data_IF_975720541454
#
_entry.id   IF_975720541454
#
_cell.length_a   1.000
_cell.length_b   1.000
_cell.length_c   1.000
_cell.angle_alpha   90.00
_cell.angle_beta   90.00
_cell.angle_gamma   90.00
#
_symmetry.space_group_name_H-M   'P 1'
#
loop_
_entity.id
_entity.type
_entity.pdbx_description
1 polymer ?
#
# COMPACT_ATOMS: atom_id res chain seq x y z
N UNK A 1 -15.78 27.97 -14.21
CA UNK A 1 -15.33 28.32 -12.45
C UNK A 1 -14.93 26.96 -11.80
N UNK A 2 -14.82 25.59 -12.75
CA UNK A 2 -14.11 24.97 -12.17
C UNK A 2 -12.60 24.57 -12.23
N UNK A 3 -12.00 25.19 -13.36
CA UNK A 3 -10.26 25.18 -13.65
C UNK A 3 -10.36 26.47 -12.78
N UNK A 4 -10.97 27.37 -12.30
CA UNK A 4 -10.20 28.30 -11.07
C UNK A 4 -10.13 28.05 -9.74
N UNK A 5 -11.61 27.25 -9.18
CA UNK A 5 -11.45 26.53 -8.26
C UNK A 5 -10.33 25.26 -7.98
N UNK A 6 -9.96 24.66 -8.75
CA UNK A 6 -9.32 23.89 -9.33
C UNK A 6 -7.92 23.84 -8.91
N UNK A 7 -7.41 24.73 -9.80
CA UNK A 7 -5.95 24.94 -9.99
C UNK A 7 -5.43 26.12 -8.93
N UNK A 8 -6.49 27.36 -9.01
CA UNK A 8 -5.83 28.20 -8.27
C UNK A 8 -6.12 28.27 -6.79
N UNK A 9 -7.38 27.69 -6.05
CA UNK A 9 -7.87 28.04 -4.66
C UNK A 9 -7.54 26.74 -4.12
N UNK A 10 -8.04 25.43 -4.53
CA UNK A 10 -7.70 24.75 -3.78
C UNK A 10 -6.96 23.20 -4.05
N UNK A 11 -6.71 23.16 -5.58
CA UNK A 11 -5.03 22.76 -5.76
C UNK A 11 -4.27 22.72 -5.63
N UNK A 12 -3.46 24.38 -5.10
CA UNK A 12 -2.49 24.39 -4.80
C UNK A 12 -2.15 24.05 -3.18
N UNK A 13 -3.38 23.04 -2.38
CA UNK A 13 -2.96 22.34 -1.61
C UNK A 13 -2.78 20.73 -1.30
N UNK A 14 -2.81 20.59 -2.89
CA UNK A 14 -2.98 19.01 -3.08
C UNK A 14 -1.90 18.46 -3.90
N UNK A 15 -0.72 17.53 -3.34
CA UNK A 15 0.06 17.76 -4.26
C UNK A 15 0.42 16.20 -5.23
N UNK A 16 -0.76 15.19 -4.71
CA UNK A 16 -0.91 13.97 -5.06
C UNK A 16 -2.29 13.85 -5.93
N UNK A 17 -1.92 13.24 -7.50
CA UNK A 17 -2.92 12.99 -8.38
C UNK A 17 -4.24 12.34 -8.41
N UNK A 18 -3.89 11.63 -7.13
CA UNK A 18 -5.33 10.67 -7.04
C UNK A 18 -6.35 11.52 -6.28
N UNK A 19 -5.66 12.67 -5.15
CA UNK A 19 -6.22 13.45 -4.37
C UNK A 19 -6.79 14.63 -5.43
N UNK A 20 -6.30 15.16 -6.69
CA UNK A 20 -6.75 15.76 -7.39
C UNK A 20 -7.90 15.58 -7.84
N UNK A 21 -8.02 13.96 -8.44
CA UNK A 21 -9.44 13.40 -9.11
C UNK A 21 -10.55 13.44 -7.83
N UNK A 22 -10.36 13.51 -6.98
CA UNK A 22 -11.56 12.87 -5.87
C UNK A 22 -11.79 14.49 -6.04
N UNK A 23 -11.01 15.76 -5.59
CA UNK A 23 -11.31 16.66 -5.58
C UNK A 23 -12.03 17.13 -7.06
N UNK A 24 -11.17 17.35 -7.99
CA UNK A 24 -12.60 17.30 -9.55
C UNK A 24 -14.22 16.68 -9.20
N UNK A 25 -13.82 15.75 -8.92
CA UNK A 25 -14.92 14.98 -8.84
C UNK A 25 -16.14 15.72 -7.74
N UNK A 26 -15.62 16.19 -6.56
CA UNK A 26 -16.82 16.73 -6.02
C UNK A 26 -16.82 18.61 -6.47
N UNK A 27 -16.05 18.76 -7.35
CA UNK A 27 -16.06 20.30 -7.98
C UNK A 27 -17.12 20.25 -9.03
N UNK A 28 -17.38 19.13 -9.68
CA UNK A 28 -18.03 18.08 -10.64
C UNK A 28 -19.22 18.31 -10.23
N UNK A 29 -19.80 17.22 -8.83
CA UNK A 29 -20.72 17.21 -8.44
C UNK A 29 -21.65 18.46 -8.11
N UNK A 30 -20.81 19.12 -7.17
CA UNK A 30 -21.90 20.38 -6.43
C UNK A 30 -21.78 21.57 -7.09
N UNK A 31 -20.49 21.97 -8.73
CA UNK A 31 -20.52 23.12 -9.07
C UNK A 31 -21.60 23.16 -10.59
N UNK A 32 -22.23 21.88 -10.86
CA UNK A 32 -22.94 21.91 -12.13
C UNK A 32 -23.94 23.05 -12.28
N UNK A 33 -23.82 23.12 -13.30
CA UNK A 33 -25.45 24.23 -13.89
C UNK A 33 -26.57 23.39 -13.65
N UNK A 34 -27.01 22.36 -13.47
CA UNK A 34 -28.22 21.76 -12.88
C UNK A 34 -28.08 22.45 -11.14
N UNK A 35 -27.82 22.25 -10.85
CA UNK A 35 -27.17 22.44 -8.98
C UNK A 35 -27.43 24.20 -8.90
N UNK A 36 -26.49 24.62 -9.98
CA UNK A 36 -27.02 26.38 -9.74
C UNK A 36 -27.85 27.15 -10.22
N UNK A 37 -28.49 25.65 -10.96
CA UNK A 37 -30.29 26.70 -11.30
C UNK A 37 -30.70 26.45 -10.59
N UNK A 38 -31.06 25.87 -9.16
CA UNK A 38 -32.17 25.52 -8.23
C UNK A 38 -33.14 24.83 -8.92
N UNK A 39 -32.75 23.71 -10.12
CA UNK A 39 -33.41 22.57 -10.29
C UNK A 39 -33.22 21.35 -9.32
N UNK A 40 -34.17 20.70 -8.76
CA UNK A 40 -34.09 19.54 -7.67
C UNK A 40 -32.92 18.77 -7.86
N UNK A 41 -31.74 18.77 -6.82
CA UNK A 41 -31.03 17.78 -6.70
C UNK A 41 -32.06 16.28 -6.21
N UNK A 42 -32.48 15.82 -7.48
CA UNK A 42 -32.48 14.49 -7.82
C UNK A 42 -31.64 13.58 -7.99
N UNK A 43 -31.36 12.96 -7.29
CA UNK A 43 -30.32 11.93 -6.63
C UNK A 43 -29.35 12.04 -7.84
N UNK A 44 -28.45 12.50 -8.03
CA UNK A 44 -27.39 13.12 -8.75
C UNK A 44 -26.98 11.26 -9.30
N UNK A 45 -27.02 10.75 -10.32
CA UNK A 45 -26.68 9.86 -11.33
C UNK A 45 -25.42 8.94 -10.35
N UNK A 46 -25.72 8.19 -9.64
CA UNK A 46 -25.00 7.22 -9.24
C UNK A 46 -25.12 6.72 -7.32
N UNK A 47 -25.91 6.60 -7.04
CA UNK A 47 -26.16 5.92 -5.62
C UNK A 47 -26.33 6.69 -4.51
N UNK A 48 -25.51 8.03 -4.51
CA UNK A 48 -25.44 8.90 -3.45
C UNK A 48 -27.10 9.56 -3.41
N UNK A 49 -27.21 8.73 -2.06
CA UNK A 49 -28.65 9.76 -1.94
C UNK A 49 -28.64 11.39 -1.93
N UNK A 50 -29.89 11.78 -2.00
CA UNK A 50 -29.68 13.67 -1.81
C UNK A 50 -29.17 13.97 -0.71
N UNK A 51 -28.60 15.11 -0.46
CA UNK A 51 -28.50 15.77 0.33
C UNK A 51 -29.47 15.51 1.79
N UNK A 52 -29.08 14.97 2.63
CA UNK A 52 -30.06 14.11 3.42
C UNK A 52 -31.24 15.11 4.08
N UNK A 53 -30.96 16.98 3.44
CA UNK A 53 -31.83 17.69 3.70
C UNK A 53 -32.00 18.06 2.36
N UNK A 54 -33.13 17.47 1.80
CA UNK A 54 -33.83 17.97 0.64
C UNK A 54 -33.18 19.38 -0.26
N UNK A 55 -34.02 19.78 -1.20
CA UNK A 55 -33.13 20.68 -1.83
C UNK A 55 -32.42 21.67 -1.37
N UNK A 56 -31.61 22.30 -1.65
CA UNK A 56 -30.71 23.52 -1.65
C UNK A 56 -31.91 24.91 -1.73
N UNK A 57 -31.98 25.62 -0.90
CA UNK A 57 -32.69 26.83 -0.94
C UNK A 57 -32.09 27.71 -1.88
N UNK A 58 -33.70 27.72 -2.70
CA UNK A 58 -33.16 28.98 -4.29
C UNK A 58 -33.39 30.58 -3.25
N UNK A 59 -33.68 30.83 -2.36
CA UNK A 59 -34.21 32.06 -1.85
C UNK A 59 -33.22 33.01 -1.37
N UNK A 60 -33.33 34.07 -1.61
CA UNK A 60 -32.24 35.05 -1.11
C UNK A 60 -32.23 35.29 0.23
N UNK A 61 -33.60 35.44 1.13
CA UNK A 61 -33.65 35.61 2.42
C UNK A 61 -32.39 33.97 3.39
N UNK A 62 -31.73 35.28 3.96
CA UNK A 62 -30.65 34.24 5.27
C UNK A 62 -31.67 33.24 6.14
N UNK A 63 -33.02 33.64 6.52
CA UNK A 63 -33.36 32.55 7.46
C UNK A 63 -33.67 31.09 6.79
N UNK A 64 -33.81 31.33 5.59
CA UNK A 64 -34.10 29.74 5.18
C UNK A 64 -32.89 28.80 5.29
N UNK A 65 -31.81 29.69 5.03
CA UNK A 65 -30.40 28.84 5.02
C UNK A 65 -30.47 28.11 6.13
N UNK A 66 -30.58 29.46 7.72
CA UNK A 66 -30.44 28.97 8.61
C UNK A 66 -31.62 27.71 9.55
N UNK A 67 -32.81 27.83 8.68
CA UNK A 67 -33.67 26.68 9.14
C UNK A 67 -33.45 25.54 8.37
N UNK A 68 -32.10 25.68 7.15
CA UNK A 68 -31.94 24.67 6.93
C UNK A 68 -30.78 23.77 7.69
N UNK A 69 -29.52 24.49 8.08
CA UNK A 69 -28.37 24.34 8.78
C UNK A 69 -29.22 23.77 10.12
N UNK A 70 -30.11 24.45 11.10
CA UNK A 70 -30.64 23.80 12.06
C UNK A 70 -31.82 22.67 11.82
N UNK A 71 -32.04 22.40 10.67
CA UNK A 71 -32.86 20.99 10.62
C UNK A 71 -31.87 19.81 10.66
N UNK A 72 -30.67 19.93 10.04
CA UNK A 72 -29.34 19.16 10.13
C UNK A 72 -29.33 17.77 11.12
N UNK A 73 -28.95 16.99 10.76
CA UNK A 73 -28.75 15.83 12.13
C UNK A 73 -27.21 16.03 12.83
N UNK A 74 -27.33 16.02 14.19
CA UNK A 74 -26.13 16.48 15.00
C UNK A 74 -24.62 15.43 14.73
N UNK A 75 -25.07 14.11 13.85
CA UNK A 75 -24.77 13.04 13.45
C UNK A 75 -24.65 12.94 11.88
N UNK A 76 -23.33 13.35 11.27
CA UNK A 76 -22.61 13.22 9.94
C UNK A 76 -23.28 11.82 9.53
N UNK A 77 -23.64 11.57 8.17
CA UNK A 77 -23.77 9.90 7.80
C UNK A 77 -22.39 10.20 6.66
N UNK A 78 -21.85 9.22 6.61
CA UNK A 78 -20.85 8.64 5.22
C UNK A 78 -21.24 8.81 4.15
N UNK A 79 -22.34 8.32 4.22
CA UNK A 79 -23.48 8.52 2.63
C UNK A 79 -23.14 10.49 2.50
N UNK A 80 -22.76 11.50 2.84
CA UNK A 80 -22.82 12.28 2.71
C UNK A 80 -21.68 12.45 1.70
N UNK A 81 -20.25 12.25 2.61
CA UNK A 81 -18.83 12.16 1.98
C UNK A 81 -18.74 10.97 0.93
N UNK A 82 -20.06 10.63 0.09
CA UNK A 82 -19.64 9.27 -1.08
C UNK A 82 -18.70 8.25 -0.57
N UNK A 83 -18.79 8.37 0.63
CA UNK A 83 -17.68 6.99 1.32
C UNK A 83 -18.39 5.39 2.20
N UNK A 84 -18.23 4.78 1.60
CA UNK A 84 -17.83 3.44 1.83
C UNK A 84 -18.71 2.85 3.21
N UNK A 85 -20.26 2.18 3.56
CA UNK A 85 -20.67 2.01 4.66
C UNK A 85 -19.69 1.34 5.82
N UNK A 86 -18.76 0.82 5.61
CA UNK A 86 -17.60 0.15 6.64
C UNK A 86 -16.94 1.50 6.45
N UNK A 87 -16.61 2.29 5.95
CA UNK A 87 -16.10 3.58 6.79
C UNK A 87 -15.34 3.45 7.62
N UNK A 88 -16.60 3.29 9.10
CA UNK A 88 -16.62 3.52 10.60
C UNK A 88 -15.87 2.49 10.66
N UNK A 89 -15.81 1.49 10.54
CA UNK A 89 -14.64 0.47 11.06
C UNK A 89 -13.17 0.14 10.71
N UNK A 90 -12.62 0.97 10.07
CA UNK A 90 -11.61 1.67 8.92
C UNK A 90 -11.29 2.45 9.84
N UNK A 91 -12.22 3.68 9.86
CA UNK A 91 -11.45 4.78 11.07
C UNK A 91 -11.25 4.52 12.56
N UNK A 92 -12.39 3.35 13.08
CA UNK A 92 -11.94 2.96 14.56
C UNK A 92 -10.98 2.34 14.31
N UNK A 93 -10.66 1.34 13.47
CA UNK A 93 -8.76 0.86 13.85
C UNK A 93 -8.14 1.76 13.26
N UNK A 94 -7.94 2.51 12.51
CA UNK A 94 -6.64 3.63 12.14
C UNK A 94 -7.16 4.62 13.64
N UNK A 95 -8.07 4.82 14.10
CA UNK A 95 -8.34 6.05 15.62
C UNK A 95 -6.99 5.17 16.42
N UNK A 96 -7.42 3.77 16.87
CA UNK A 96 -7.35 3.36 17.43
C UNK A 96 -6.04 2.61 17.57
N UNK A 97 -5.38 3.04 16.74
CA UNK A 97 -3.88 1.97 16.24
C UNK A 97 -2.94 3.52 16.24
N UNK A 98 -3.75 4.84 16.39
CA UNK A 98 -3.42 5.92 16.55
C UNK A 98 -2.94 6.08 18.08
N UNK A 99 -4.37 6.02 18.95
CA UNK A 99 -4.50 6.38 19.99
C UNK A 99 -3.36 5.28 20.91
N UNK A 100 -3.22 4.67 20.41
CA UNK A 100 -2.38 3.51 21.12
C UNK A 100 -1.11 3.27 21.28
N UNK A 101 -0.40 3.90 19.61
CA UNK A 101 0.57 4.60 19.48
C UNK A 101 1.33 6.09 20.35
N UNK A 102 0.30 7.01 20.61
CA UNK A 102 0.51 7.92 21.74
C UNK A 102 0.95 7.26 22.66
N UNK A 103 -0.48 6.76 23.51
CA UNK A 103 -0.12 6.26 24.61
C UNK A 103 1.24 5.22 24.92
N UNK A 104 1.61 4.58 23.99
CA UNK A 104 2.52 3.53 24.11
C UNK A 104 3.99 5.02 23.86
N UNK A 105 3.94 5.96 23.51
CA UNK A 105 4.49 7.10 23.68
C UNK A 105 4.71 7.94 25.08
N UNK A 106 3.44 7.90 25.48
CA UNK A 106 3.15 8.78 27.17
C UNK A 106 3.56 7.60 28.11
N UNK A 107 3.58 6.44 27.67
CA UNK A 107 3.70 5.65 29.33
C UNK A 107 5.44 5.25 29.42
N UNK A 108 6.18 5.71 28.34
CA UNK A 108 7.02 5.46 28.58
C UNK A 108 8.05 6.97 29.09
N UNK A 109 8.20 7.12 30.08
CA UNK A 109 8.73 8.67 30.72
C UNK A 109 10.21 8.52 30.33
N UNK A 110 11.00 9.45 29.81
CA UNK A 110 11.81 10.19 28.79
C UNK A 110 13.33 9.68 29.49
N UNK A 111 13.40 9.27 30.48
CA UNK A 111 14.27 8.73 30.93
C UNK A 111 15.24 7.03 30.99
N UNK A 112 14.32 5.77 30.08
CA UNK A 112 14.61 4.66 30.63
C UNK A 112 15.57 4.57 29.36
N UNK A 113 15.34 5.47 28.47
CA UNK A 113 16.20 4.95 26.76
C UNK A 113 17.66 5.88 27.03
N UNK A 114 17.46 7.02 27.70
CA UNK A 114 19.04 7.53 27.60
C UNK A 114 19.89 7.09 28.82
N UNK A 115 19.64 6.54 29.78
CA UNK A 115 19.86 6.09 31.18
C UNK A 115 20.47 4.85 30.70
N UNK A 116 21.04 4.00 30.53
CA UNK A 116 22.00 3.13 30.75
C UNK A 116 21.79 1.71 32.52
N UNK A 117 20.34 1.53 32.51
CA UNK A 117 20.16 0.26 32.93
C UNK A 117 19.72 -0.51 32.56
N UNK A 118 20.85 -2.14 32.96
CA UNK A 118 21.17 -2.90 32.25
C UNK A 118 20.21 -4.22 32.72
N UNK A 119 19.48 -3.80 33.55
CA UNK A 119 17.94 -5.38 33.89
C UNK A 119 17.16 -4.06 33.38
N UNK A 120 16.82 -2.98 33.49
CA UNK A 120 15.29 -2.55 32.33
C UNK A 120 15.70 -2.90 30.99
N UNK A 121 16.98 -2.70 30.93
CA UNK A 121 17.36 -2.95 29.23
C UNK A 121 17.01 -4.54 28.64
N UNK A 122 17.20 -5.23 30.06
CA UNK A 122 17.07 -6.56 29.84
C UNK A 122 16.00 -7.41 29.52
N UNK A 123 14.89 -6.51 30.55
CA UNK A 123 13.79 -7.14 30.84
C UNK A 123 12.68 -6.45 29.44
N UNK A 124 13.18 -5.65 29.06
CA UNK A 124 12.21 -4.70 27.84
C UNK A 124 12.33 -5.27 26.32
N UNK A 125 14.16 -5.38 26.23
CA UNK A 125 14.32 -6.21 24.79
C UNK A 125 14.80 -7.38 24.47
N UNK A 126 14.22 -8.35 26.11
CA UNK A 126 14.47 -9.80 25.89
C UNK A 126 13.79 -10.10 24.40
N UNK A 127 11.46 -9.65 24.94
CA UNK A 127 11.20 -10.50 24.08
C UNK A 127 11.14 -10.45 22.79
N UNK A 128 12.03 -9.48 21.93
CA UNK A 128 12.38 -8.74 20.65
C UNK A 128 13.47 -9.75 20.49
N UNK A 129 14.72 -9.82 21.29
CA UNK A 129 16.05 -10.97 21.18
C UNK A 129 15.26 -12.63 20.87
N UNK A 130 14.61 -12.98 21.77
CA UNK A 130 13.86 -14.30 21.70
C UNK A 130 13.19 -14.64 20.32
N UNK A 131 11.84 -13.36 19.83
CA UNK A 131 11.60 -13.08 18.61
C UNK A 131 12.86 -13.78 17.69
N UNK A 132 13.65 -13.35 17.87
CA UNK A 132 14.62 -13.02 16.86
C UNK A 132 15.64 -14.20 16.92
N UNK A 133 15.85 -14.96 17.76
CA UNK A 133 16.11 -16.05 17.61
C UNK A 133 15.31 -17.47 17.13
N UNK A 134 13.72 -17.40 17.63
CA UNK A 134 12.78 -18.02 17.14
C UNK A 134 12.55 -18.13 15.60
N UNK A 135 12.89 -16.41 14.96
CA UNK A 135 12.66 -16.44 13.63
C UNK A 135 13.50 -17.35 12.46
N UNK A 136 14.94 -17.29 13.19
CA UNK A 136 16.12 -17.82 12.79
C UNK A 136 16.21 -19.27 13.17
N UNK A 137 15.53 -20.06 14.33
CA UNK A 137 15.67 -21.62 14.24
C UNK A 137 15.63 -22.51 12.83
N UNK A 138 16.44 -23.37 12.59
CA UNK A 138 16.73 -23.93 11.75
C UNK A 138 16.89 -23.03 10.23
N UNK A 139 17.04 -21.78 10.14
CA UNK A 139 17.58 -20.98 8.81
C UNK A 139 19.01 -20.74 8.57
N UNK A 140 19.29 -21.20 7.84
CA UNK A 140 20.82 -21.01 7.41
C UNK A 140 21.30 -19.46 6.64
N UNK A 141 20.37 -18.67 6.77
CA UNK A 141 20.47 -17.36 6.49
C UNK A 141 21.68 -16.61 6.84
N UNK A 142 21.76 -16.79 8.30
CA UNK A 142 22.82 -16.33 9.04
C UNK A 142 24.13 -16.51 8.75
N UNK A 143 24.61 -17.83 8.50
CA UNK A 143 25.38 -18.40 8.24
C UNK A 143 26.17 -18.72 6.34
N UNK A 144 24.56 -18.27 5.92
CA UNK A 144 24.60 -18.66 4.34
C UNK A 144 25.93 -17.61 3.56
N UNK A 145 27.28 -18.05 3.29
CA UNK A 145 28.04 -17.07 2.70
C UNK A 145 26.73 -16.80 1.17
N UNK A 146 26.87 -15.35 0.63
CA UNK A 146 25.72 -15.07 -0.65
C UNK A 146 27.55 -14.66 -1.00
N UNK A 147 27.57 -14.55 -2.43
CA UNK A 147 27.81 -14.40 -3.70
C UNK A 147 27.62 -13.31 -4.00
N UNK A 148 28.25 -11.89 -4.27
CA UNK A 148 27.38 -10.58 -5.62
C UNK A 148 27.01 -11.81 -6.51
N UNK A 149 25.65 -10.73 -7.10
CA UNK A 149 25.23 -11.59 -8.61
C UNK A 149 26.02 -11.28 -9.71
N UNK A 150 26.44 -12.47 -10.69
CA UNK A 150 27.43 -12.00 -11.68
C UNK A 150 26.44 -11.26 -12.71
N UNK A 151 27.38 -10.21 -13.07
CA UNK A 151 26.29 -9.71 -14.82
C UNK A 151 26.31 -9.99 -15.84
N UNK A 152 26.55 -11.49 -15.39
CA UNK A 152 26.45 -12.36 -16.95
C UNK A 152 24.75 -12.90 -17.09
N UNK A 153 23.77 -12.60 -16.13
CA UNK A 153 22.37 -13.09 -16.17
C UNK A 153 21.48 -12.69 -17.32
N UNK A 154 21.55 -13.53 -17.80
CA UNK A 154 20.62 -12.93 -19.29
C UNK A 154 19.20 -12.71 -19.26
N UNK A 155 18.48 -12.99 -18.07
CA UNK A 155 16.95 -12.45 -17.77
C UNK A 155 17.04 -11.36 -16.71
N UNK A 156 16.99 -10.00 -16.93
CA UNK A 156 16.83 -9.40 -16.18
C UNK A 156 16.12 -9.40 -14.82
N UNK A 157 15.10 -10.57 -15.38
CA UNK A 157 14.12 -10.74 -13.58
C UNK A 157 15.15 -11.62 -12.75
N UNK A 158 15.94 -12.29 -13.27
CA UNK A 158 16.70 -13.38 -12.75
C UNK A 158 17.61 -12.83 -11.91
N UNK A 159 18.15 -11.68 -12.91
CA UNK A 159 18.55 -10.53 -12.34
C UNK A 159 18.64 -9.66 -10.93
N UNK A 160 17.26 -9.52 -11.21
CA UNK A 160 16.51 -8.72 -9.91
C UNK A 160 16.35 -9.52 -8.38
N UNK A 161 15.96 -11.08 -8.96
CA UNK A 161 16.01 -11.64 -7.92
C UNK A 161 16.73 -11.75 -7.37
N UNK A 162 17.99 -12.44 -7.79
CA UNK A 162 19.67 -12.66 -7.32
C UNK A 162 20.21 -11.46 -6.84
N UNK A 163 19.94 -10.44 -6.83
CA UNK A 163 19.97 -9.05 -6.05
C UNK A 163 19.54 -9.00 -4.68
N UNK A 164 17.89 -8.92 -5.51
CA UNK A 164 17.21 -8.40 -3.96
C UNK A 164 17.57 -9.78 -3.01
N UNK A 165 17.23 -11.22 -3.13
CA UNK A 165 18.42 -11.86 -2.37
C UNK A 165 19.55 -11.76 -1.50
N UNK A 166 20.42 -11.28 -2.62
CA UNK A 166 21.81 -10.89 -1.41
C UNK A 166 21.45 -9.84 -0.93
N UNK A 167 20.45 -8.77 -1.17
CA UNK A 167 20.50 -7.45 -0.35
C UNK A 167 19.82 -7.98 0.82
N UNK A 168 18.92 -8.75 0.80
CA UNK A 168 18.00 -8.85 2.00
C UNK A 168 18.75 -9.96 3.16
N UNK A 169 19.55 -10.73 2.48
CA UNK A 169 20.72 -12.28 3.48
C UNK A 169 21.79 -10.85 4.23
N UNK A 170 22.43 -10.01 3.16
CA UNK A 170 23.02 -8.66 3.68
C UNK A 170 22.18 -7.62 5.17
N UNK A 171 21.33 -7.91 4.72
CA UNK A 171 20.37 -6.85 5.56
C UNK A 171 20.02 -7.98 7.34
N UNK A 172 19.66 -8.95 6.90
CA UNK A 172 19.33 -9.88 7.90
C UNK A 172 20.94 -10.21 8.46
N UNK A 173 22.03 -10.46 7.88
CA UNK A 173 23.38 -10.64 8.51
C UNK A 173 23.78 -9.48 9.22
N UNK A 174 23.30 -7.99 8.96
CA UNK A 174 23.95 -6.65 9.75
C UNK A 174 22.74 -6.67 11.02
N UNK A 175 21.50 -7.06 10.85
CA UNK A 175 20.47 -7.17 11.96
C UNK A 175 20.99 -7.90 12.88
N UNK A 176 21.33 -9.32 12.32
CA UNK A 176 21.52 -10.26 13.27
C UNK A 176 22.99 -9.87 14.53
N UNK A 177 23.98 -9.27 13.59
CA UNK A 177 25.30 -9.00 14.35
C UNK A 177 24.97 -7.30 15.15
N UNK A 178 23.78 -6.83 14.56
CA UNK A 178 23.50 -5.50 15.73
C UNK A 178 22.91 -6.31 16.80
N UNK A 179 21.70 -7.14 16.96
CA UNK A 179 21.49 -7.74 18.11
C UNK A 179 21.98 -8.69 18.74
N UNK A 180 22.94 -9.21 18.20
CA UNK A 180 24.62 -10.16 19.05
C UNK A 180 25.44 -9.24 19.86
N UNK A 181 25.46 -8.07 19.56
CA UNK A 181 26.15 -6.82 20.01
C UNK A 181 25.36 -6.12 20.96
N UNK A 182 24.63 -6.07 20.85
CA UNK A 182 23.33 -5.55 22.21
C UNK A 182 23.14 -6.98 23.02
N UNK A 183 22.75 -7.92 22.82
CA UNK A 183 22.97 -9.29 23.88
C UNK A 183 24.32 -9.20 24.62
N UNK A 184 25.57 -9.25 24.14
CA UNK A 184 26.49 -9.40 24.50
C UNK A 184 26.71 -8.42 25.54
N UNK A 185 26.41 -6.88 25.44
CA UNK A 185 26.40 -5.79 26.16
C UNK A 185 25.71 -6.28 27.67
N UNK A 186 23.99 -6.92 27.05
CA UNK A 186 23.15 -6.82 28.26
C UNK A 186 23.34 -8.28 29.26
N UNK A 187 24.58 -9.10 28.54
CA UNK A 187 25.45 -10.23 29.05
C UNK A 187 26.23 -9.93 30.46
N UNK A 188 26.99 -8.53 29.65
CA UNK A 188 28.42 -8.17 30.40
C UNK A 188 29.30 -8.25 30.40
N UNK A 189 29.37 -9.15 28.75
CA UNK A 189 30.72 -9.12 27.78
C UNK A 189 30.85 -8.99 26.90
N UNK A 190 30.45 -7.43 27.03
CA UNK A 190 31.02 -6.16 25.59
C UNK A 190 30.96 -4.94 26.36
N UNK A 191 31.44 -3.91 26.40
CA UNK A 191 31.61 -2.09 26.68
C UNK A 191 30.03 -1.54 25.62
N UNK A 192 29.14 -1.04 26.21
CA UNK A 192 28.83 -0.24 25.67
C UNK A 192 29.04 0.10 24.84
N UNK A 193 28.93 0.41 23.08
CA UNK A 193 29.10 1.47 22.09
C UNK A 193 28.17 2.27 21.88
N UNK A 194 28.36 3.49 21.35
CA UNK A 194 27.48 4.29 20.73
C UNK A 194 26.42 3.97 19.55
N UNK A 195 26.70 3.15 19.04
CA UNK A 195 25.57 2.14 17.97
C UNK A 195 24.94 1.39 18.91
N UNK A 196 25.53 0.73 19.75
CA UNK A 196 24.39 -0.08 20.42
C UNK A 196 23.28 0.65 21.44
N UNK A 197 23.89 1.66 22.14
CA UNK A 197 23.23 2.58 22.88
C UNK A 197 21.98 3.03 21.91
N UNK A 198 22.59 3.76 20.61
CA UNK A 198 21.64 4.50 19.85
C UNK A 198 20.69 3.17 19.03
N UNK A 199 20.90 2.14 19.38
CA UNK A 199 20.08 0.96 18.72
C UNK A 199 19.24 0.13 19.54
N UNK A 200 19.72 0.34 20.61
CA UNK A 200 18.81 0.17 21.89
C UNK A 200 17.74 0.95 22.11
N UNK A 201 17.93 2.62 21.82
CA UNK A 201 17.03 3.46 22.20
C UNK A 201 16.47 3.39 21.72
N UNK A 202 16.53 3.27 19.99
CA UNK A 202 15.32 2.94 19.30
C UNK A 202 14.68 1.89 19.75
N UNK A 203 14.93 1.01 19.46
CA UNK A 203 14.15 -0.50 19.82
C UNK A 203 13.18 -0.19 21.58
N UNK A 204 13.86 0.35 22.26
CA UNK A 204 13.33 0.71 23.62
C UNK A 204 12.06 1.51 23.15
N UNK A 205 11.98 2.46 22.35
CA UNK A 205 10.88 3.28 21.47
C UNK A 205 9.86 2.55 21.11
N UNK A 206 10.63 1.34 20.38
CA UNK A 206 9.30 0.35 19.45
C UNK A 206 9.91 0.82 18.16
N UNK A 207 10.91 1.51 18.00
CA UNK A 207 11.18 2.14 16.37
C UNK A 207 12.14 1.06 15.98
N UNK A 208 12.05 1.49 14.65
CA UNK A 208 12.80 0.16 14.15
C UNK A 208 14.32 1.83 13.81
N UNK A 209 15.24 0.98 14.19
CA UNK A 209 16.63 2.23 13.83
C UNK A 209 16.83 2.34 12.63
N UNK A 210 17.62 3.48 12.24
CA UNK A 210 17.53 4.20 11.21
C UNK A 210 18.64 3.81 10.13
N UNK A 211 19.67 3.04 10.64
CA UNK A 211 20.51 2.17 9.94
C UNK A 211 20.17 0.73 9.21
N UNK A 212 18.89 0.16 10.01
CA UNK A 212 18.42 -0.62 9.16
C UNK A 212 16.89 0.06 8.28
N UNK A 213 16.45 0.80 8.47
CA UNK A 213 15.25 1.40 7.67
C UNK A 213 16.60 1.84 6.63
N UNK A 214 17.87 2.47 6.32
CA UNK A 214 17.97 2.63 5.36
C UNK A 214 18.62 2.09 4.52
N UNK A 215 18.39 0.56 4.75
CA UNK A 215 18.54 -0.62 3.67
C UNK A 215 17.42 -1.18 2.94
N UNK A 216 16.15 -0.84 4.11
CA UNK A 216 14.86 -1.35 3.59
C UNK A 216 13.99 -0.47 4.44
N UNK A 217 12.73 0.37 3.79
CA UNK A 217 11.99 1.00 4.48
C UNK A 217 10.97 -0.07 5.02
N UNK A 218 10.62 -0.93 5.91
CA UNK A 218 10.44 -1.80 6.41
C UNK A 218 8.66 -1.33 7.03
N UNK A 219 8.26 -1.80 7.76
CA UNK A 219 7.22 -1.79 8.96
C UNK A 219 7.76 -0.79 10.43
N UNK A 220 6.80 0.10 10.84
CA UNK A 220 7.77 0.85 11.51
C UNK A 220 7.71 0.36 13.18
N UNK A 221 6.82 -0.92 13.68
CA UNK A 221 7.02 -1.84 14.51
C UNK A 221 8.28 -2.97 14.34
N UNK A 222 9.55 -2.87 15.55
CA UNK A 222 10.34 -3.30 14.94
C UNK A 222 10.19 -5.20 14.87
N UNK A 223 9.25 -5.58 15.75
CA UNK A 223 8.32 -7.07 15.91
C UNK A 223 8.16 -7.20 14.50
N UNK A 224 7.16 -6.25 13.63
CA UNK A 224 6.81 -6.74 12.75
C UNK A 224 7.78 -7.07 11.37
N UNK A 225 8.67 -5.56 11.29
CA UNK A 225 9.92 -5.54 10.95
C UNK A 225 10.79 -6.67 10.79
N UNK A 226 11.11 -7.49 11.79
CA UNK A 226 12.11 -8.63 11.87
C UNK A 226 11.11 -9.82 11.08
N UNK A 227 9.75 -9.90 11.49
CA UNK A 227 9.06 -11.13 10.98
C UNK A 227 9.25 -10.85 9.03
N UNK A 228 8.83 -9.76 8.63
CA UNK A 228 8.78 -9.55 7.66
C UNK A 228 9.88 -9.58 7.04
N UNK A 229 10.97 -9.38 7.69
CA UNK A 229 12.35 -9.15 6.76
C UNK A 229 13.23 -10.76 6.89
N UNK A 230 12.06 -11.79 7.59
CA UNK A 230 13.03 -13.15 7.79
C UNK A 230 11.93 -13.96 6.84
N UNK A 231 10.35 -13.22 6.76
CA UNK A 231 9.50 -14.11 5.88
C UNK A 231 9.80 -14.01 4.09
N UNK A 232 10.07 -12.40 3.92
CA UNK A 232 10.80 -12.43 2.45
C UNK A 232 11.49 -13.21 1.69
N UNK A 233 13.00 -12.49 2.95
CA UNK A 233 14.11 -13.45 2.52
C UNK A 233 13.87 -14.98 2.19
N UNK A 234 13.49 -15.73 3.14
CA UNK A 234 12.96 -17.16 3.35
C UNK A 234 12.09 -17.21 1.37
N UNK A 235 10.86 -16.35 1.57
CA UNK A 235 10.23 -16.11 -0.15
C UNK A 235 11.24 -16.17 -1.25
N UNK A 236 12.20 -15.17 -1.13
CA UNK A 236 12.91 -15.10 -1.91
C UNK A 236 13.97 -15.90 -2.42
N UNK A 237 14.11 -17.18 -1.46
CA UNK A 237 15.25 -18.24 -1.80
C UNK A 237 13.99 -19.23 -2.84
N UNK A 238 12.91 -19.13 -2.40
CA UNK A 238 12.17 -19.89 -3.37
C UNK A 238 12.10 -19.34 -4.54
N UNK A 239 12.15 -18.15 -5.03
CA UNK A 239 12.11 -17.09 -6.50
C UNK A 239 13.01 -17.47 -6.75
N UNK A 240 14.59 -17.57 -6.05
CA UNK A 240 15.68 -17.72 -6.47
C UNK A 240 15.78 -19.40 -7.76
N UNK A 241 14.85 -20.65 -6.22
CA UNK A 241 14.74 -21.61 -7.08
C UNK A 241 14.16 -21.82 -8.31
N UNK A 242 13.14 -21.50 -7.99
CA UNK A 242 12.09 -21.12 -9.09
C UNK A 242 12.61 -20.44 -10.32
N UNK A 243 13.55 -19.24 -10.17
CA UNK A 243 14.37 -18.96 -11.17
C UNK A 243 15.32 -19.73 -12.18
N UNK A 244 16.03 -20.46 -11.54
CA UNK A 244 17.07 -21.63 -11.88
C UNK A 244 16.35 -22.47 -12.82
N UNK A 245 15.06 -23.43 -11.97
CA UNK A 245 14.07 -23.52 -13.52
C UNK A 245 13.10 -23.14 -14.04
N UNK A 246 13.30 -21.92 -14.16
CA UNK A 246 12.98 -21.13 -15.65
C UNK A 246 11.30 -21.23 -15.28
N UNK A 247 10.81 -21.32 -13.88
CA UNK A 247 9.08 -21.10 -13.80
C UNK A 247 8.75 -19.76 -13.08
N UNK A 248 9.52 -19.05 -12.47
CA UNK A 248 9.31 -17.82 -12.03
C UNK A 248 8.20 -17.01 -12.90
N UNK A 249 7.91 -17.22 -14.26
CA UNK A 249 6.57 -16.52 -15.04
C UNK A 249 5.49 -17.35 -14.78
N UNK A 250 5.97 -18.55 -14.28
CA UNK A 250 4.87 -19.66 -14.73
C UNK A 250 3.99 -19.98 -13.39
N UNK A 251 4.27 -19.77 -12.69
CA UNK A 251 3.60 -19.79 -11.17
C UNK A 251 2.88 -18.37 -10.68
N UNK A 252 2.05 -18.87 -9.78
CA UNK A 252 1.49 -17.50 -8.68
C UNK A 252 2.27 -16.74 -8.06
N UNK A 253 2.74 -15.39 -8.16
CA UNK A 253 3.57 -14.83 -7.36
C UNK A 253 2.73 -13.95 -6.50
N UNK A 254 3.33 -13.54 -5.08
CA UNK A 254 2.82 -12.85 -4.00
C UNK A 254 3.71 -11.51 -4.91
N UNK A 255 3.21 -10.71 -5.13
CA UNK A 255 4.08 -9.11 -5.07
C UNK A 255 4.75 -8.86 -3.26
N UNK A 256 3.79 -9.05 -2.01
CA UNK A 256 4.40 -9.04 -0.91
C UNK A 256 5.81 -9.45 -0.58
N UNK A 257 5.66 -10.33 -1.15
CA UNK A 257 7.29 -11.18 -0.69
C UNK A 257 8.72 -10.75 -1.11
N UNK A 258 8.22 -9.54 -1.80
CA UNK A 258 9.65 -8.51 -2.59
C UNK A 258 9.66 -7.37 -1.69
N UNK A 259 11.02 -6.70 -1.88
CA UNK A 259 11.18 -5.75 -1.02
C UNK A 259 10.94 -4.66 -1.65
N UNK A 260 10.90 -4.32 -3.17
CA UNK A 260 11.45 -3.73 -3.96
C UNK A 260 10.23 -4.20 -5.26
N UNK A 261 8.84 -4.38 -5.37
CA UNK A 261 7.73 -4.74 -5.87
C UNK A 261 7.90 -3.45 -7.19
N UNK A 262 8.47 -2.32 -7.04
CA UNK A 262 8.43 -1.42 -8.37
C UNK A 262 9.30 -1.66 -9.28
N UNK A 263 10.28 -2.14 -8.46
CA UNK A 263 11.75 -2.98 -9.12
C UNK A 263 11.40 -4.06 -10.01
N UNK A 264 10.69 -4.83 -9.44
CA UNK A 264 10.36 -6.10 -9.98
C UNK A 264 9.55 -5.83 -11.32
N UNK A 265 8.75 -5.16 -11.20
CA UNK A 265 7.71 -4.35 -12.54
C UNK A 265 8.68 -3.93 -13.65
N UNK A 266 9.73 -3.56 -12.77
CA UNK A 266 10.58 -3.23 -14.45
C UNK A 266 11.80 -3.60 -14.96
N UNK A 267 11.77 -4.91 -13.87
CA UNK A 267 12.90 -5.93 -14.62
C UNK A 267 11.77 -6.27 -15.73
N UNK A 268 10.43 -6.93 -15.24
CA UNK A 268 9.84 -7.15 -16.23
C UNK A 268 9.50 -7.28 -17.68
N UNK A 269 9.12 -4.80 -17.48
CA UNK A 269 9.01 -4.18 -18.63
C UNK A 269 10.36 -4.57 -19.38
N UNK A 270 11.08 -4.52 -19.19
CA UNK A 270 12.85 -4.72 -19.40
C UNK A 270 12.66 -6.18 -20.57
N UNK A 271 12.46 -7.13 -19.50
CA UNK A 271 12.68 -8.25 -20.56
C UNK A 271 11.31 -8.60 -21.37
N UNK A 272 9.98 -8.04 -21.25
CA UNK A 272 8.99 -8.28 -22.17
C UNK A 272 9.81 -7.37 -23.34
N UNK A 273 10.05 -5.97 -22.63
CA UNK A 273 10.80 -5.24 -24.46
C UNK A 273 11.79 -5.78 -25.19
N UNK A 274 12.68 -6.08 -24.59
CA UNK A 274 13.61 -7.74 -25.12
C UNK A 274 12.67 -8.90 -25.85
N UNK A 275 12.03 -9.06 -25.38
CA UNK A 275 11.45 -10.49 -25.66
C UNK A 275 10.61 -9.84 -26.78
N UNK A 276 10.04 -8.80 -27.23
CA UNK A 276 8.86 -7.86 -28.39
C UNK A 276 10.29 -7.43 -29.29
N UNK A 277 11.46 -7.13 -29.01
CA UNK A 277 12.19 -6.22 -29.75
C UNK A 277 11.91 -4.79 -29.81
N UNK A 278 10.96 -4.27 -28.72
CA UNK A 278 11.01 -2.95 -28.81
C UNK A 278 11.38 -2.15 -27.86
N UNK A 279 11.26 -0.18 -28.00
CA UNK A 279 11.84 0.21 -26.85
C UNK A 279 10.46 -0.05 -25.18
N UNK A 280 11.56 0.04 -24.28
CA UNK A 280 10.61 -0.10 -23.22
C UNK A 280 9.80 0.99 -23.00
N UNK A 281 9.64 2.61 -23.20
CA UNK A 281 8.78 3.72 -23.48
C UNK A 281 7.60 2.48 -24.48
N UNK A 282 7.52 2.31 -25.79
CA UNK A 282 6.44 1.82 -25.49
C UNK A 282 5.35 0.59 -25.23
N UNK A 283 5.87 0.49 -24.17
CA UNK A 283 4.97 -1.00 -23.07
C UNK A 283 3.88 0.04 -22.30
N UNK A 284 2.95 -0.34 -22.39
CA UNK A 284 1.87 -0.04 -20.55
C UNK A 284 1.94 -0.88 -20.20
N UNK A 285 1.66 -1.15 -18.57
CA UNK A 285 1.18 -2.06 -17.75
C UNK A 285 -0.29 -2.43 -18.14
N UNK A 286 -0.73 -4.04 -17.90
CA UNK A 286 -2.17 -4.12 -18.01
C UNK A 286 -2.48 -5.00 -17.02
N UNK A 287 -3.74 -5.16 -16.75
CA UNK A 287 -4.14 -6.10 -15.37
C UNK A 287 -5.05 -6.95 -16.08
N UNK A 288 -5.71 -7.96 -15.42
CA UNK A 288 -6.98 -8.64 -16.28
C UNK A 288 -7.17 -9.87 -15.69
N UNK A 289 -8.40 -9.97 -15.12
CA UNK A 289 -9.17 -10.92 -13.87
C UNK A 289 -10.03 -11.97 -15.09
N UNK A 290 -10.01 -11.73 -16.29
CA UNK A 290 -10.72 -12.53 -17.48
C UNK A 290 -9.75 -13.61 -17.55
N UNK A 291 -11.07 -14.88 -17.56
CA UNK A 291 -10.17 -15.78 -17.54
C UNK A 291 -9.62 -15.99 -19.15
N UNK A 292 -9.18 -15.36 -20.14
CA UNK A 292 -8.92 -15.69 -21.75
C UNK A 292 -7.88 -14.80 -21.33
N UNK A 293 -7.29 -14.37 -20.29
CA UNK A 293 -6.03 -13.20 -20.07
C UNK A 293 -6.04 -12.24 -20.83
N UNK A 294 -5.14 -11.84 -20.89
CA UNK A 294 -4.16 -10.92 -22.01
C UNK A 294 -4.53 -10.75 -22.76
N UNK A 295 -5.03 -10.39 -23.99
CA UNK A 295 -4.77 -10.24 -25.58
C UNK A 295 -2.88 -9.55 -25.99
N UNK A 296 -2.70 -10.22 -27.05
CA UNK A 296 -1.04 -9.82 -27.47
C UNK A 296 0.30 -9.59 -26.14
N UNK A 297 -0.01 -10.33 -25.69
CA UNK A 297 1.09 -10.45 -24.47
C UNK A 297 2.28 -11.37 -25.12
N UNK A 298 3.77 -11.12 -24.94
CA UNK A 298 4.34 -12.77 -24.87
C UNK A 298 4.78 -12.90 -23.68
N UNK A 299 4.82 -11.95 -22.68
CA UNK A 299 5.16 -12.00 -21.23
C UNK A 299 4.17 -11.92 -20.50
N UNK A 300 3.46 -12.98 -19.42
CA UNK A 300 2.36 -12.13 -18.20
C UNK A 300 2.62 -13.07 -17.26
N UNK A 301 2.62 -12.53 -16.21
CA UNK A 301 2.67 -13.28 -14.41
C UNK A 301 1.20 -13.03 -13.88
N UNK A 302 1.13 -14.38 -13.11
CA UNK A 302 -0.26 -14.23 -12.70
C UNK A 302 0.42 -13.56 -11.45
N UNK A 303 -0.27 -13.01 -10.38
CA UNK A 303 -0.43 -12.35 -9.62
C UNK A 303 -1.67 -12.66 -8.00
N UNK A 304 -1.29 -12.43 -7.12
CA UNK A 304 -2.45 -12.68 -5.98
C UNK A 304 -1.83 -12.39 -4.69
N UNK A 305 -2.43 -12.28 -3.65
CA UNK A 305 -2.04 -11.42 -2.49
C UNK A 305 -2.37 -10.12 -2.64
N UNK A 306 -3.11 -9.47 -3.31
CA UNK A 306 -3.69 -8.11 -3.46
C UNK A 306 -4.99 -8.13 -2.66
N UNK A 307 -4.54 -6.53 -2.00
CA UNK A 307 -5.69 -6.83 -0.58
C UNK A 307 -6.60 -5.52 -1.75
N UNK A 308 -7.60 -4.88 -1.59
CA UNK A 308 -8.72 -4.10 -1.84
C UNK A 308 -9.15 -3.33 -0.13
N UNK A 309 -9.26 -2.07 -0.34
CA UNK A 309 -10.12 -1.49 0.70
C UNK A 309 -11.03 -0.07 -0.29
N UNK A 310 -12.12 0.27 0.09
CA UNK A 310 -12.99 1.35 -0.21
C UNK A 310 -14.45 -0.02 -0.88
N UNK A 311 -13.79 -0.57 -1.11
CA UNK A 311 -15.05 -1.23 -2.43
C UNK A 311 -14.88 -3.15 -2.01
N UNK A 312 -15.58 -3.63 -2.68
CA UNK A 312 -15.67 -4.84 -2.70
C UNK A 312 -15.34 -5.14 -4.63
N UNK A 313 -15.27 -6.48 -5.06
CA UNK A 313 -14.66 -7.09 -6.16
C UNK A 313 -15.47 -8.25 -6.49
N UNK A 314 -16.00 -8.97 -7.70
CA UNK A 314 -17.02 -9.58 -7.90
C UNK A 314 -16.12 -10.41 -8.25
N UNK A 315 -14.82 -10.47 -8.87
CA UNK A 315 -14.19 -10.94 -10.25
C UNK A 315 -14.33 -10.25 -11.42
N UNK A 316 -15.27 -9.53 -11.67
CA UNK A 316 -16.15 -8.77 -12.92
C UNK A 316 -15.62 -7.52 -12.38
N UNK A 317 -16.53 -6.93 -11.74
CA UNK A 317 -16.46 -5.49 -11.78
C UNK A 317 -16.08 -5.37 -10.16
N UNK A 318 -16.02 -3.91 -10.01
CA UNK A 318 -16.31 -3.22 -8.22
C UNK A 318 -17.84 -3.40 -8.09
N UNK A 319 -18.14 -3.35 -7.05
CA UNK A 319 -18.98 -3.59 -5.76
C UNK A 319 -19.16 -3.33 -4.91
N UNK A 320 -20.42 -2.10 -4.60
CA UNK A 320 -20.10 -1.49 -3.33
C UNK A 320 -20.38 -2.12 -2.04
N UNK A 321 -19.76 -1.80 -0.94
CA UNK A 321 -19.59 -2.47 0.48
C UNK A 321 -21.06 -1.95 0.83
N UNK A 322 -21.45 -2.67 2.05
CA UNK A 322 -22.13 -3.23 3.09
C UNK A 322 -21.86 -2.92 4.27
N UNK A 323 -22.63 -2.51 5.42
CA UNK A 323 -21.89 -2.25 6.77
C UNK A 323 -21.19 -3.14 7.37
N UNK A 324 -21.64 -4.42 6.60
CA UNK A 324 -20.58 -5.74 7.50
C UNK A 324 -20.04 -6.32 6.79
N UNK A 325 -19.14 -5.76 5.62
CA UNK A 325 -18.16 -5.26 4.88
C UNK A 325 -16.83 -5.45 5.52
N UNK A 326 -16.13 -6.58 5.25
CA UNK A 326 -14.68 -6.43 5.89
C UNK A 326 -13.95 -4.90 5.17
N UNK A 327 -13.42 -4.57 5.81
CA UNK A 327 -12.80 -3.38 5.50
C UNK A 327 -11.32 -3.47 4.49
N UNK A 328 -10.69 -4.31 4.42
CA UNK A 328 -9.71 -5.13 3.54
C UNK A 328 -10.24 -6.03 2.53
N UNK A 329 -10.49 -6.67 1.52
CA UNK A 329 -11.21 -7.54 1.03
C UNK A 329 -9.91 -7.92 0.18
N UNK A 330 -9.71 -9.55 -0.19
CA UNK A 330 -9.36 -9.70 -0.99
C UNK A 330 -9.69 -10.21 -2.25
N UNK A 331 -8.44 -10.08 -3.25
CA UNK A 331 -8.75 -10.14 -4.50
C UNK A 331 -8.41 -11.25 -4.91
N UNK A 332 -9.51 -11.46 -6.37
CA UNK A 332 -8.80 -12.64 -6.78
C UNK A 332 -7.65 -12.46 -7.82
N UNK A 333 -7.15 -13.41 -8.30
CA UNK A 333 -5.69 -13.52 -8.86
C UNK A 333 -5.66 -12.59 -10.25
N UNK A 334 -5.18 -12.47 -10.45
CA UNK A 334 -4.67 -11.36 -12.13
C UNK A 334 -3.50 -11.84 -12.46
N UNK A 335 -4.32 -11.70 -13.89
CA UNK A 335 -3.00 -11.65 -14.93
C UNK A 335 -2.15 -10.01 -15.04
N UNK A 336 -1.10 -10.00 -14.92
CA UNK A 336 -0.20 -8.83 -15.27
C UNK A 336 0.54 -9.13 -16.08
N UNK A 337 0.69 -7.76 -17.64
CA UNK A 337 2.02 -7.93 -18.38
C UNK A 337 2.17 -6.58 -19.00
N UNK A 338 2.82 -6.66 -19.37
CA UNK A 338 3.26 -5.45 -20.28
C UNK A 338 2.72 -5.17 -21.66
N UNK A 339 2.46 -4.61 -22.51
CA UNK A 339 1.74 -4.88 -23.64
C UNK A 339 2.18 -3.46 -24.43
N UNK A 340 2.13 -3.65 -25.87
CA UNK A 340 2.39 -2.53 -27.09
C UNK A 340 1.50 -1.14 -26.02
N UNK A 341 1.97 0.53 -26.41
CA UNK A 341 0.85 1.24 -26.23
C UNK A 341 -0.35 1.08 -27.25
N UNK A 342 -0.25 0.48 -28.55
CA UNK A 342 -1.24 0.63 -30.15
C UNK A 342 -2.00 -0.95 -29.56
N UNK A 343 -1.92 -1.47 -28.58
CA UNK A 343 -2.24 -3.29 -28.37
C UNK A 343 -3.69 -2.36 -27.26
N UNK A 344 -4.75 -3.11 -27.96
CA UNK A 344 -5.89 -2.97 -27.56
C UNK A 344 -5.98 -2.85 -25.76
N UNK A 345 -6.59 -2.40 -25.14
CA UNK A 345 -7.13 -2.97 -23.82
C UNK A 345 -7.75 -3.97 -23.25
N UNK A 346 -7.96 -4.48 -22.29
CA UNK A 346 -8.17 -5.94 -21.83
C UNK A 346 -9.79 -5.61 -21.40
N UNK A 347 -10.05 -4.13 -21.20
CA UNK A 347 -11.51 -3.76 -21.03
C UNK A 347 -11.60 -2.40 -21.60
N UNK A 348 -12.71 -1.76 -21.66
CA UNK A 348 -13.21 -0.64 -22.29
C UNK A 348 -12.73 0.37 -21.42
N UNK A 349 -11.42 1.53 -21.84
CA UNK A 349 -11.32 2.63 -20.81
C UNK A 349 -12.38 3.70 -20.43
N UNK A 350 -13.72 3.03 -20.66
CA UNK A 350 -14.93 4.12 -20.12
C UNK A 350 -15.26 3.43 -19.10
N UNK A 351 -15.33 2.18 -18.55
CA UNK A 351 -15.57 1.09 -17.82
C UNK A 351 -14.82 0.78 -16.63
N UNK A 352 -13.43 1.10 -16.47
CA UNK A 352 -12.03 1.34 -16.29
C UNK A 352 -11.71 2.25 -15.22
N UNK A 353 -11.25 2.23 -14.00
CA UNK A 353 -10.85 2.98 -12.58
C UNK A 353 -9.49 2.80 -12.59
N UNK A 354 -8.87 3.62 -12.95
CA UNK A 354 -7.15 3.36 -12.23
C UNK A 354 -7.03 3.43 -10.93
N UNK A 355 -6.71 2.48 -10.20
CA UNK A 355 -6.41 2.65 -9.48
C UNK A 355 -5.22 2.13 -8.20
N UNK A 356 -4.94 2.78 -7.62
CA UNK A 356 -3.03 3.31 -7.02
C UNK A 356 -3.00 1.43 -6.25
N UNK A 357 -1.82 0.64 -6.67
CA UNK A 357 -1.39 -0.28 -5.54
C UNK A 357 -0.74 0.16 -4.46
N UNK A 358 -0.43 0.30 -3.17
CA UNK A 358 0.44 0.66 -2.04
C UNK A 358 1.17 -0.56 -1.59
N UNK A 359 2.59 -0.26 -1.47
CA UNK A 359 3.21 -1.26 -0.84
C UNK A 359 2.00 -1.53 0.79
N UNK A 360 1.98 -0.62 1.43
CA UNK A 360 1.47 -0.93 2.69
C UNK A 360 -0.01 -0.27 3.01
N UNK A 361 -0.82 -0.49 4.01
CA UNK A 361 -1.87 -0.03 4.45
C UNK A 361 -2.18 2.01 4.83
N UNK A 362 -0.08 2.19 5.06
CA UNK A 362 -0.16 3.62 5.37
C UNK A 362 -0.03 4.66 4.21
N UNK A 363 -0.49 4.15 2.88
CA UNK A 363 -0.47 4.38 1.88
C UNK A 363 0.58 5.62 1.02
N UNK A 364 1.54 5.68 1.78
CA UNK A 364 2.97 6.55 1.34
C UNK A 364 3.93 6.04 0.43
N UNK A 365 3.48 4.71 -0.19
CA UNK A 365 4.48 3.80 -0.94
C UNK A 365 4.05 3.78 -2.30
N UNK A 366 3.57 4.53 -3.40
CA UNK A 366 2.77 3.92 -4.54
C UNK A 366 4.18 2.85 -5.36
N UNK A 367 3.43 1.60 -5.62
CA UNK A 367 4.23 0.61 -6.47
C UNK A 367 3.82 0.71 -7.65
N UNK A 368 2.40 0.71 -8.14
CA UNK A 368 2.22 0.42 -9.53
C UNK A 368 0.77 1.52 -9.85
N UNK A 369 0.08 1.71 -10.43
CA UNK A 369 -1.65 1.92 -10.87
C UNK A 369 -2.32 0.44 -11.87
N UNK A 370 -3.20 0.26 -11.11
CA UNK A 370 -4.00 -0.63 -12.18
C UNK A 370 -5.19 -0.45 -12.80
N UNK A 371 -5.94 -1.32 -13.91
CA UNK A 371 -7.26 -0.46 -14.16
C UNK A 371 -7.81 -1.94 -13.76
N UNK A 372 -8.76 -1.18 -13.14
CA UNK A 372 -9.88 -1.91 -12.61
C UNK A 372 -11.03 -2.16 -12.97
N UNK A 373 -12.05 -2.91 -13.17
CA UNK A 373 -13.48 -2.96 -14.04
C UNK A 373 -14.38 -2.19 -13.04
N UNK A 374 -15.00 -1.13 -13.75
CA UNK A 374 -16.04 -0.43 -12.43
C UNK A 374 -17.38 -0.17 -13.04
N UNK A 375 -17.63 -0.95 -14.35
CA UNK A 375 -18.55 -1.13 -15.41
C UNK A 375 -19.01 0.30 -15.78
N UNK A 376 -20.00 0.75 -16.19
CA UNK A 376 -20.01 1.87 -17.63
C UNK A 376 -21.17 3.24 -16.56
N UNK A 377 -21.29 3.08 -15.20
CA UNK A 377 -21.95 3.91 -14.48
C UNK A 377 -21.51 4.26 -13.31
N UNK A 378 -21.26 5.58 -12.63
CA UNK A 378 -20.92 5.83 -11.32
C UNK A 378 -19.66 5.83 -11.07
N UNK A 379 -18.53 5.96 -12.06
CA UNK A 379 -17.35 6.48 -12.10
C UNK A 379 -16.84 7.56 -10.99
N UNK A 380 -17.46 8.18 -11.25
CA UNK A 380 -17.11 9.68 -9.97
C UNK A 380 -17.89 8.91 -8.35
N UNK A 381 -18.70 7.80 -8.25
CA UNK A 381 -19.05 8.08 -6.96
C UNK A 381 -18.18 6.47 -6.83
N UNK A 382 -17.44 5.84 -7.31
CA UNK A 382 -16.03 5.37 -7.63
C UNK A 382 -14.68 6.11 -6.50
N UNK A 383 -14.60 7.01 -7.45
CA UNK A 383 -13.77 7.77 -7.31
C UNK A 383 -13.74 8.36 -5.82
N UNK A 384 -14.83 8.73 -5.32
CA UNK A 384 -15.14 9.29 -3.80
C UNK A 384 -15.16 8.23 -2.83
N UNK A 385 -15.40 7.11 -3.42
CA UNK A 385 -14.49 5.78 -2.44
C UNK A 385 -13.70 5.90 -2.64
N UNK A 386 -12.63 6.17 -3.58
CA UNK A 386 -11.30 6.15 -3.19
C UNK A 386 -10.37 4.64 -3.04
N UNK A 387 -10.87 4.27 -4.06
CA UNK A 387 -10.35 2.45 -4.05
C UNK A 387 -9.27 2.66 -4.02
N UNK A 388 -8.13 2.03 -3.06
CA UNK A 388 -6.86 1.38 -2.82
C UNK A 388 -6.75 0.23 -2.91
N UNK A 389 -5.57 -0.19 -3.76
CA UNK A 389 -5.07 -1.69 -3.26
C UNK A 389 -3.66 -1.86 -2.46
N UNK A 390 -3.46 -2.51 -2.17
CA UNK A 390 -2.44 -3.40 -1.28
C UNK A 390 -1.69 -4.55 -1.33
N UNK A 391 -0.46 -4.27 -1.31
CA UNK A 391 0.45 -5.64 -1.53
C UNK A 391 -0.02 -6.03 0.16
N UNK A 392 0.10 -7.47 0.31
CA UNK A 392 -0.14 -8.20 1.90
C UNK A 392 1.37 -7.76 2.53
N UNK A 393 1.01 -7.67 3.84
CA UNK A 393 1.53 -7.24 4.67
C UNK A 393 2.56 -8.52 5.89
#
# INVERSE_FOLDING_TARGET
MHGLMENAIYGGRVDNTYDMRVLTSYLVQFFNSTVLSGHNMSPLRGGGKALPCGSLPVSHVRRDYLSLISSLPDTDSHALFGLPANIEQSLQRTISSKVLSQLRVVARAEGSAERFDREVWSAELSPLLNLWKKLNQGSELITKKVSPPSDKLESPVLAFVSLERFNAVRLVQKVHSSLASLNRVLRGSSLLSTDVHRLAGALLRHEVPVSWLREWEGPEEPALYLRSLVGKTLALGVWEERGREGRVLQDTLDLSELFHPDTFLNALRQQTARAMKCSMDSLKLVCSWKPTGIPATKLSIKIAGVQLEGCSFDGSKLTENSHDSPSVVAMPPCTVAWVTSEAPPPYPPEECLSVPVYQSGSRERLVTCVDVHCGRQGRETWLQKNPALFLNN
#
